data_IF_412451441974
#
_entry.id   IF_412451441974
#
_cell.length_a   1.000
_cell.length_b   1.000
_cell.length_c   1.000
_cell.angle_alpha   90.00
_cell.angle_beta   90.00
_cell.angle_gamma   90.00
#
_symmetry.space_group_name_H-M   'P 1'
#
loop_
_entity.id
_entity.type
_entity.pdbx_description
1 polymer ?
#
# COMPACT_ATOMS: atom_id res chain seq x y z
N UNK A 1 47.89 -12.35 -65.00
CA UNK A 1 47.89 -13.11 -63.76
C UNK A 1 48.09 -12.59 -62.73
N UNK A 2 46.34 -12.17 -61.89
CA UNK A 2 46.38 -11.06 -60.50
C UNK A 2 45.51 -12.39 -59.72
N UNK A 3 46.15 -12.57 -58.98
CA UNK A 3 45.71 -13.92 -57.82
C UNK A 3 45.01 -12.76 -56.59
N UNK A 4 43.62 -13.11 -56.92
CA UNK A 4 42.05 -12.54 -55.74
C UNK A 4 42.23 -12.66 -53.89
N UNK A 5 43.60 -13.01 -53.51
CA UNK A 5 43.46 -13.55 -51.90
C UNK A 5 44.81 -12.72 -51.55
N UNK A 6 44.55 -11.71 -51.41
CA UNK A 6 44.87 -10.31 -50.19
C UNK A 6 44.24 -10.90 -49.18
N UNK A 7 45.19 -11.56 -47.96
CA UNK A 7 44.90 -11.96 -46.76
C UNK A 7 44.13 -10.80 -45.77
N UNK A 8 42.87 -10.81 -46.10
CA UNK A 8 42.24 -9.92 -45.26
C UNK A 8 42.41 -10.23 -43.52
N UNK A 9 43.31 -9.37 -43.16
CA UNK A 9 43.47 -9.72 -41.25
C UNK A 9 42.70 -10.18 -40.48
N UNK A 10 43.23 -11.00 -39.88
CA UNK A 10 41.79 -11.88 -39.39
C UNK A 10 41.54 -11.40 -37.76
N UNK A 11 42.54 -10.19 -37.63
CA UNK A 11 41.89 -9.38 -36.63
C UNK A 11 40.99 -8.30 -37.17
N UNK A 12 40.52 -7.52 -37.82
CA UNK A 12 39.87 -6.61 -37.72
C UNK A 12 38.32 -7.09 -38.72
N UNK A 13 37.15 -6.30 -38.17
CA UNK A 13 36.24 -6.79 -38.79
C UNK A 13 35.92 -6.09 -39.94
N UNK A 14 34.95 -7.34 -40.71
CA UNK A 14 34.74 -7.33 -42.50
C UNK A 14 34.12 -6.08 -43.00
N UNK A 15 33.36 -5.66 -42.14
CA UNK A 15 32.18 -4.28 -42.35
C UNK A 15 33.59 -2.76 -41.79
N UNK A 16 34.27 -3.31 -40.76
CA UNK A 16 35.01 -2.07 -40.60
C UNK A 16 36.16 -2.58 -40.08
N UNK A 17 36.97 -1.82 -40.55
CA UNK A 17 38.61 -2.27 -40.98
C UNK A 17 39.35 -1.26 -39.88
N UNK A 18 38.53 -0.54 -39.55
CA UNK A 18 39.32 0.68 -38.27
C UNK A 18 39.09 0.03 -36.74
N UNK A 19 38.43 -1.13 -36.45
CA UNK A 19 38.38 -1.91 -35.37
C UNK A 19 38.42 -3.92 -35.44
N UNK A 20 39.27 -3.66 -34.02
CA UNK A 20 40.05 -5.08 -34.00
C UNK A 20 38.91 -5.81 -33.16
N UNK A 21 38.75 -6.91 -33.78
CA UNK A 21 37.77 -8.04 -33.13
C UNK A 21 38.15 -9.80 -33.31
N UNK A 22 38.38 -10.83 -32.55
CA UNK A 22 38.01 -12.22 -32.63
C UNK A 22 37.37 -12.69 -32.76
N UNK A 23 36.06 -11.87 -32.99
CA UNK A 23 34.75 -13.07 -32.50
C UNK A 23 34.20 -13.43 -34.28
N UNK A 24 33.97 -14.45 -34.43
CA UNK A 24 33.72 -14.87 -35.97
C UNK A 24 32.43 -15.62 -35.94
N UNK A 25 31.95 -15.03 -36.79
CA UNK A 25 30.74 -16.00 -37.52
C UNK A 25 30.95 -17.20 -37.30
N UNK A 26 29.38 -17.90 -36.77
CA UNK A 26 29.43 -19.18 -36.71
C UNK A 26 29.01 -19.86 -37.75
N UNK A 27 28.89 -19.36 -39.13
CA UNK A 27 28.47 -19.62 -40.27
C UNK A 27 28.96 -19.58 -41.27
N UNK A 28 30.29 -18.20 -41.69
CA UNK A 28 30.89 -18.18 -42.41
C UNK A 28 32.35 -17.89 -42.68
N UNK A 29 32.37 -17.89 -40.45
CA UNK A 29 33.66 -17.57 -40.12
C UNK A 29 34.36 -16.47 -40.47
N UNK A 30 33.77 -15.07 -40.87
CA UNK A 30 34.11 -13.97 -40.54
C UNK A 30 34.11 -13.27 -39.08
N UNK A 31 35.45 -12.45 -39.33
CA UNK A 31 34.93 -11.58 -38.46
C UNK A 31 34.54 -10.35 -37.95
N UNK A 32 33.92 -10.11 -36.66
CA UNK A 32 32.82 -9.43 -36.43
C UNK A 32 32.84 -8.44 -35.37
N UNK A 33 32.89 -7.02 -35.33
CA UNK A 33 32.55 -6.37 -34.44
C UNK A 33 31.58 -6.55 -33.27
N UNK A 34 31.61 -6.34 -32.28
CA UNK A 34 30.65 -5.98 -31.19
C UNK A 34 29.27 -5.41 -31.63
N UNK A 35 29.35 -4.22 -32.37
CA UNK A 35 28.61 -3.55 -32.83
C UNK A 35 27.83 -4.37 -34.15
N UNK A 36 28.36 -4.86 -35.28
CA UNK A 36 27.83 -5.73 -35.96
C UNK A 36 27.31 -7.61 -35.82
N UNK A 37 27.85 -8.10 -34.31
CA UNK A 37 27.20 -9.20 -33.98
C UNK A 37 26.00 -9.35 -33.81
N UNK A 38 25.42 -10.49 -34.13
CA UNK A 38 24.08 -10.77 -34.00
C UNK A 38 24.30 -12.05 -32.64
N UNK A 39 23.68 -11.92 -32.13
CA UNK A 39 23.34 -13.09 -31.29
C UNK A 39 21.83 -13.65 -31.92
N UNK A 40 22.68 -14.92 -32.18
CA UNK A 40 21.30 -15.94 -32.44
C UNK A 40 21.37 -17.18 -31.54
N UNK A 41 20.68 -17.91 -31.72
CA UNK A 41 20.42 -18.97 -30.29
C UNK A 41 21.37 -20.34 -31.14
N UNK A 42 22.19 -20.30 -31.50
CA UNK A 42 23.14 -21.26 -32.21
C UNK A 42 24.58 -20.01 -32.07
N UNK A 43 24.53 -18.92 -31.53
CA UNK A 43 25.80 -18.56 -31.21
C UNK A 43 26.00 -17.28 -32.17
N UNK A 44 26.82 -16.16 -32.54
CA UNK A 44 27.51 -15.16 -33.26
C UNK A 44 27.35 -15.41 -34.61
N UNK A 45 26.52 -14.30 -35.27
CA UNK A 45 26.23 -14.42 -36.61
C UNK A 45 26.59 -13.17 -37.00
N UNK A 46 26.94 -13.15 -38.60
CA UNK A 46 26.80 -11.71 -39.10
C UNK A 46 25.79 -11.23 -39.96
N UNK A 47 25.06 -10.31 -40.51
CA UNK A 47 24.08 -9.40 -40.55
C UNK A 47 23.71 -10.08 -42.43
N UNK A 48 25.12 -10.49 -42.97
CA UNK A 48 24.88 -10.99 -44.30
C UNK A 48 24.03 -13.09 -44.25
N UNK A 49 24.66 -13.40 -43.10
CA UNK A 49 24.65 -14.82 -43.16
C UNK A 49 22.73 -14.43 -42.59
N UNK A 50 22.78 -13.90 -41.41
CA UNK A 50 21.23 -13.46 -40.74
C UNK A 50 20.22 -13.26 -42.02
N UNK A 51 20.79 -12.38 -43.14
CA UNK A 51 19.60 -12.07 -43.97
C UNK A 51 19.58 -12.89 -45.16
N UNK A 52 20.38 -13.92 -45.01
CA UNK A 52 20.60 -14.88 -46.43
C UNK A 52 19.11 -16.44 -45.67
N UNK A 53 18.72 -16.04 -44.09
CA UNK A 53 18.46 -16.94 -43.07
C UNK A 53 16.84 -16.60 -42.91
N UNK A 54 16.72 -15.40 -44.12
CA UNK A 54 15.51 -15.08 -44.37
C UNK A 54 14.72 -13.99 -42.93
N UNK A 55 15.47 -13.59 -42.26
CA UNK A 55 15.69 -12.16 -41.08
C UNK A 55 14.67 -12.31 -40.14
N UNK A 56 14.50 -13.55 -39.82
CA UNK A 56 13.49 -13.94 -38.24
C UNK A 56 14.12 -13.89 -37.73
N UNK A 57 15.29 -13.33 -37.20
CA UNK A 57 15.91 -13.12 -36.15
C UNK A 57 15.70 -11.86 -35.33
N UNK A 58 14.77 -11.92 -34.58
CA UNK A 58 14.13 -10.76 -33.70
C UNK A 58 15.35 -9.52 -33.12
N UNK A 59 15.87 -8.61 -33.73
CA UNK A 59 17.07 -7.85 -33.48
C UNK A 59 16.40 -7.24 -32.06
N UNK A 60 17.65 -7.49 -30.80
CA UNK A 60 18.18 -6.93 -29.74
C UNK A 60 19.09 -6.23 -29.81
N UNK A 61 19.55 -4.80 -30.22
CA UNK A 61 21.01 -4.45 -30.14
C UNK A 61 20.63 -4.58 -28.48
N UNK A 62 22.28 -5.31 -28.18
CA UNK A 62 23.05 -5.38 -26.75
C UNK A 62 23.09 -4.00 -26.42
N UNK A 63 23.03 -2.85 -26.93
CA UNK A 63 23.25 -1.77 -26.27
C UNK A 63 22.49 -0.53 -26.37
N UNK A 64 21.34 -0.71 -27.16
CA UNK A 64 20.10 0.09 -27.20
C UNK A 64 19.18 0.77 -25.94
N UNK A 65 18.41 -0.29 -25.90
CA UNK A 65 16.94 -0.14 -25.01
C UNK A 65 17.15 -0.21 -23.42
N UNK A 66 18.11 -0.70 -22.79
CA UNK A 66 18.13 -0.78 -21.56
C UNK A 66 19.07 0.55 -21.04
N UNK A 67 19.76 0.97 -21.57
CA UNK A 67 20.51 1.67 -21.77
C UNK A 67 20.15 3.18 -21.62
N UNK A 68 19.25 3.18 -22.77
CA UNK A 68 18.65 4.48 -22.96
C UNK A 68 17.08 4.64 -21.70
N UNK A 69 16.82 3.21 -21.32
CA UNK A 69 15.60 3.18 -20.27
C UNK A 69 16.46 3.76 -18.67
N UNK A 70 17.53 3.16 -18.75
CA UNK A 70 18.40 3.77 -17.27
C UNK A 70 19.13 4.84 -17.40
N UNK A 71 19.27 5.71 -18.80
CA UNK A 71 19.61 6.79 -18.70
C UNK A 71 18.30 7.81 -18.31
N UNK A 72 16.97 7.58 -18.81
CA UNK A 72 15.84 8.62 -18.66
C UNK A 72 15.70 8.28 -17.42
N UNK A 73 16.14 7.19 -16.66
CA UNK A 73 16.50 6.73 -15.44
C UNK A 73 16.75 7.98 -14.27
N UNK A 74 18.51 7.88 -14.68
CA UNK A 74 18.74 8.81 -14.31
C UNK A 74 18.71 10.33 -14.38
N UNK A 75 18.27 10.67 -15.34
CA UNK A 75 17.57 11.96 -15.85
C UNK A 75 16.63 12.95 -14.19
N UNK A 76 16.29 12.17 -13.85
CA UNK A 76 15.18 12.46 -12.55
C UNK A 76 16.18 12.44 -11.17
N UNK A 77 15.59 13.90 -11.06
CA UNK A 77 15.62 14.38 -9.81
C UNK A 77 15.87 13.38 -8.56
N UNK A 78 17.09 13.32 -7.38
CA UNK A 78 16.99 12.03 -6.61
C UNK A 78 16.01 11.99 -6.13
N UNK A 79 15.36 13.27 -5.56
CA UNK A 79 13.77 13.21 -4.76
C UNK A 79 12.66 12.62 -4.98
N UNK A 80 13.07 12.80 -7.02
CA UNK A 80 11.56 12.45 -7.57
C UNK A 80 11.89 10.92 -8.20
N UNK A 81 13.09 10.54 -8.10
CA UNK A 81 13.23 8.77 -8.17
C UNK A 81 13.17 8.27 -6.96
N UNK A 82 13.09 8.59 -5.89
CA UNK A 82 13.05 8.30 -4.38
C UNK A 82 11.39 8.31 -3.85
N UNK A 83 10.65 9.24 -4.43
CA UNK A 83 9.36 9.48 -4.70
C UNK A 83 8.65 8.25 -5.03
N UNK A 84 8.90 8.42 -6.09
CA UNK A 84 8.35 7.77 -7.09
C UNK A 84 8.32 6.15 -6.95
N UNK A 85 9.81 5.57 -6.29
CA UNK A 85 10.50 4.50 -6.05
C UNK A 85 9.76 4.00 -4.56
N UNK A 86 9.13 5.13 -3.60
CA UNK A 86 8.15 5.00 -2.46
C UNK A 86 6.84 3.94 -3.28
N UNK A 87 6.01 5.28 -3.91
CA UNK A 87 4.88 4.44 -4.63
C UNK A 87 5.14 3.77 -5.61
N UNK A 88 6.48 2.63 -6.17
CA UNK A 88 5.90 1.35 -6.61
C UNK A 88 5.50 0.37 -6.02
N UNK A 89 4.42 -0.07 -6.50
CA UNK A 89 4.16 -1.36 -5.61
C UNK A 89 4.36 -2.43 -4.89
N UNK A 90 5.83 -2.52 -5.70
CA UNK A 90 6.61 -3.66 -5.05
C UNK A 90 8.05 -2.96 -4.27
N UNK A 91 7.85 -1.72 -3.82
CA UNK A 91 8.04 -1.05 -3.18
C UNK A 91 7.71 -1.89 -1.23
N UNK A 92 8.87 -2.42 -0.40
CA UNK A 92 9.01 -2.57 0.65
C UNK A 92 8.37 -1.20 1.62
N UNK A 93 8.36 -0.28 1.24
CA UNK A 93 8.25 1.14 1.65
C UNK A 93 6.90 1.20 2.72
N UNK A 94 6.83 1.38 3.42
CA UNK A 94 4.77 1.97 4.30
C UNK A 94 4.42 2.60 3.77
N UNK A 95 3.91 3.41 2.57
CA UNK A 95 3.81 4.64 1.94
C UNK A 95 2.29 4.71 2.60
N UNK A 96 1.49 3.92 2.48
CA UNK A 96 -0.28 3.96 3.32
C UNK A 96 0.38 4.81 4.82
N UNK A 97 0.81 4.19 5.72
CA UNK A 97 1.06 4.35 6.85
C UNK A 97 1.73 5.86 7.45
N UNK A 98 2.68 6.19 6.00
CA UNK A 98 3.46 7.37 6.52
C UNK A 98 2.63 8.59 6.07
N UNK A 99 1.83 8.32 4.75
CA UNK A 99 0.23 9.16 4.13
C UNK A 99 -0.34 9.14 5.54
N UNK A 100 -1.04 7.89 5.58
CA UNK A 100 -2.12 8.21 6.80
C UNK A 100 -1.55 9.19 7.98
N UNK A 101 -0.75 8.69 8.49
CA UNK A 101 -0.09 9.39 9.57
C UNK A 101 -0.31 10.79 9.53
N UNK A 102 0.96 11.77 8.29
CA UNK A 102 1.16 13.18 7.71
C UNK A 102 0.21 13.55 7.23
N UNK A 103 -1.06 12.73 7.04
CA UNK A 103 -2.53 13.38 6.76
C UNK A 103 -3.17 13.96 8.28
N UNK A 104 -3.33 13.25 9.19
CA UNK A 104 -3.84 13.41 10.60
C UNK A 104 -3.10 14.38 11.35
N UNK A 105 -1.85 14.58 11.03
CA UNK A 105 -1.04 15.07 11.66
C UNK A 105 -1.45 16.91 10.85
N UNK A 106 -1.38 16.61 9.58
CA UNK A 106 -1.90 18.06 8.98
C UNK A 106 -2.92 18.64 9.08
N UNK A 107 -4.37 17.64 9.37
CA UNK A 107 -5.55 17.70 9.72
C UNK A 107 -5.85 18.49 11.14
N UNK A 108 -4.79 17.94 12.01
CA UNK A 108 -4.96 18.19 13.49
C UNK A 108 -4.48 19.76 13.72
N UNK A 109 -3.19 20.11 12.67
CA UNK A 109 -2.41 21.38 12.78
C UNK A 109 -3.99 22.39 12.01
N UNK A 110 -4.55 21.84 11.34
CA UNK A 110 -5.44 22.72 10.49
C UNK A 110 -6.71 23.21 11.03
N UNK A 111 -6.48 22.02 12.05
CA UNK A 111 -8.33 22.39 13.19
C UNK A 111 -7.91 23.22 14.03
N UNK A 112 -6.32 23.87 14.40
CA UNK A 112 -5.74 25.03 15.49
C UNK A 112 -6.56 26.38 14.70
N UNK A 113 -6.07 26.69 13.27
CA UNK A 113 -6.44 27.66 12.31
C UNK A 113 -7.95 27.96 12.19
N UNK A 114 -8.46 26.67 12.21
CA UNK A 114 -10.13 26.55 11.44
C UNK A 114 -11.12 26.51 12.63
N UNK A 115 -10.78 26.49 14.08
CA UNK A 115 -12.09 26.46 14.98
C UNK A 115 -12.48 24.89 15.38
N UNK A 116 -11.10 23.66 14.77
CA UNK A 116 -11.66 22.64 14.55
C UNK A 116 -12.83 22.48 13.94
N UNK A 117 -12.79 22.71 12.43
CA UNK A 117 -13.75 22.50 11.14
C UNK A 117 -13.19 21.37 10.91
N UNK A 118 -11.95 20.90 10.55
CA UNK A 118 -12.19 19.00 10.07
C UNK A 118 -12.47 18.41 11.10
N UNK A 119 -12.23 18.29 13.05
CA UNK A 119 -12.94 17.42 13.12
C UNK A 119 -14.65 17.99 13.60
N UNK A 120 -15.05 18.73 13.06
CA UNK A 120 -16.89 19.11 13.05
C UNK A 120 -17.11 18.22 11.45
N UNK A 121 -16.33 18.84 10.60
CA UNK A 121 -17.17 17.75 9.45
C UNK A 121 -16.37 16.47 8.99
N UNK A 122 -15.96 16.04 9.77
CA UNK A 122 -14.93 14.55 9.25
C UNK A 122 -15.04 13.58 10.42
N UNK A 123 -15.31 13.70 11.40
CA UNK A 123 -15.36 13.10 12.96
C UNK A 123 -16.53 12.50 13.01
N UNK A 124 -16.95 11.01 13.66
CA UNK A 124 -18.01 10.22 13.60
C UNK A 124 -18.69 11.02 15.08
N UNK A 125 -20.02 11.85 15.15
CA UNK A 125 -19.90 12.08 16.04
C UNK A 125 -22.04 11.77 16.42
N UNK A 126 -22.34 11.66 17.80
CA UNK A 126 -23.46 10.78 17.81
C UNK A 126 -24.77 11.54 18.05
N UNK A 127 -24.86 12.18 16.78
CA UNK A 127 -25.57 13.49 16.19
C UNK A 127 -27.10 13.13 15.29
N UNK A 128 -28.21 13.25 15.48
CA UNK A 128 -29.42 12.98 14.62
C UNK A 128 -29.28 13.53 13.23
N UNK A 129 -28.80 14.97 12.96
CA UNK A 129 -28.58 15.95 12.03
C UNK A 129 -27.25 15.13 10.99
N UNK A 130 -26.80 14.04 11.57
CA UNK A 130 -25.90 13.63 10.72
C UNK A 130 -25.83 12.41 9.95
N UNK A 131 -26.86 12.31 10.35
CA UNK A 131 -27.08 10.69 10.29
C UNK A 131 -27.32 9.98 8.82
N UNK A 132 -27.06 10.94 7.69
CA UNK A 132 -26.77 10.61 6.56
C UNK A 132 -25.26 10.66 6.14
N UNK A 133 -24.51 11.49 6.66
CA UNK A 133 -23.41 11.77 6.77
C UNK A 133 -22.23 10.43 6.18
N UNK A 134 -22.35 9.59 5.66
CA UNK A 134 -21.69 7.84 5.84
C UNK A 134 -20.06 8.08 5.43
N UNK A 135 -19.81 9.41 5.19
CA UNK A 135 -18.09 9.66 4.71
C UNK A 135 -17.72 9.80 6.20
N UNK A 136 -18.31 10.10 7.07
CA UNK A 136 -17.76 10.78 8.51
C UNK A 136 -17.19 9.00 9.38
N UNK A 137 -17.30 7.79 8.36
CA UNK A 137 -17.23 6.77 9.30
C UNK A 137 -16.21 6.29 8.94
N UNK A 138 -15.14 6.76 7.46
CA UNK A 138 -14.16 6.77 6.80
C UNK A 138 -13.46 7.59 7.23
N UNK A 139 -13.51 8.93 7.29
CA UNK A 139 -12.59 10.35 7.46
C UNK A 139 -12.38 10.31 9.47
N UNK A 140 -13.18 9.68 9.65
CA UNK A 140 -12.70 9.61 11.52
C UNK A 140 -11.92 9.33 12.01
N UNK A 141 -11.03 8.88 11.29
CA UNK A 141 -9.46 8.16 11.61
C UNK A 141 -8.47 8.52 11.17
N UNK A 142 -8.47 9.99 10.67
CA UNK A 142 -7.55 10.79 10.20
C UNK A 142 -8.05 11.87 11.39
N UNK A 143 -8.38 12.37 11.74
CA UNK A 143 -8.84 13.08 12.54
C UNK A 143 -9.41 13.07 13.96
N UNK A 144 -8.70 13.98 14.36
CA UNK A 144 -8.29 14.52 16.22
C UNK A 144 -8.95 15.66 16.58
N UNK A 145 -9.52 16.47 17.37
CA UNK A 145 -9.41 17.40 18.11
C UNK A 145 -8.37 18.23 18.57
N UNK A 146 -8.53 19.24 17.87
CA UNK A 146 -7.16 20.28 18.03
C UNK A 146 -7.58 21.11 19.32
N UNK A 147 -7.25 20.52 20.30
CA UNK A 147 -7.36 21.32 21.55
C UNK A 147 -6.03 21.32 22.18
N UNK A 148 -5.70 22.34 22.64
CA UNK A 148 -4.06 22.48 23.25
C UNK A 148 -4.65 22.18 24.96
N UNK A 149 -5.11 21.13 25.44
CA UNK A 149 -4.91 20.49 26.35
C UNK A 149 -4.21 19.48 26.62
N UNK A 150 -3.63 19.43 27.54
CA UNK A 150 -2.34 17.83 28.05
C UNK A 150 -2.85 17.06 27.46
N UNK A 151 -4.16 16.44 28.40
CA UNK A 151 -4.36 15.10 28.03
C UNK A 151 -5.02 15.18 26.48
N UNK A 152 -5.72 15.96 25.54
CA UNK A 152 -5.67 15.86 24.10
C UNK A 152 -4.43 16.03 23.15
N UNK A 153 -3.55 16.37 23.57
CA UNK A 153 -2.34 16.13 22.94
C UNK A 153 -1.37 15.00 23.64
N UNK A 154 -1.24 14.82 24.65
CA UNK A 154 -1.01 13.36 24.91
C UNK A 154 -1.81 11.82 24.07
N UNK A 155 -2.99 12.02 24.04
CA UNK A 155 -3.82 11.40 23.51
C UNK A 155 -3.48 11.35 21.93
N UNK A 156 -3.57 12.19 21.70
CA UNK A 156 -3.27 12.37 19.96
C UNK A 156 -1.48 11.65 19.82
N UNK A 157 -0.23 12.23 20.50
CA UNK A 157 0.54 11.67 20.32
C UNK A 157 1.12 10.17 20.40
N UNK A 158 0.15 9.67 21.56
CA UNK A 158 0.34 8.58 22.04
C UNK A 158 -0.14 7.74 20.84
N UNK A 159 -1.06 7.92 20.72
CA UNK A 159 -2.06 7.27 19.27
C UNK A 159 -1.23 7.14 17.82
N UNK A 160 -0.56 8.83 17.67
CA UNK A 160 0.87 8.67 16.58
C UNK A 160 1.83 7.71 16.71
N UNK A 161 2.03 7.90 17.51
CA UNK A 161 3.15 6.40 18.19
C UNK A 161 3.26 4.96 18.06
N UNK A 162 1.74 4.52 18.78
CA UNK A 162 1.16 3.18 18.47
C UNK A 162 1.20 3.44 17.39
N UNK A 163 0.35 3.82 15.95
CA UNK A 163 -0.01 4.01 14.49
C UNK A 163 1.24 3.70 14.22
N UNK A 164 2.34 4.84 14.27
CA UNK A 164 4.09 4.29 13.33
C UNK A 164 4.75 3.25 14.33
N UNK A 165 4.52 2.63 15.46
CA UNK A 165 4.96 1.02 15.67
C UNK A 165 4.47 0.14 15.06
N UNK A 166 3.26 0.04 14.90
CA UNK A 166 2.46 -1.26 14.57
C UNK A 166 1.71 -1.43 13.14
N UNK A 167 1.48 -0.12 12.53
CA UNK A 167 0.99 -0.15 10.88
C UNK A 167 2.37 -0.16 9.98
N UNK A 168 3.20 0.51 10.08
CA UNK A 168 4.80 -0.25 9.02
C UNK A 168 4.70 -1.53 9.12
N UNK A 169 4.75 -2.05 10.13
CA UNK A 169 4.77 -3.95 10.06
C UNK A 169 3.94 -4.71 9.47
N UNK A 170 2.33 -4.35 9.74
CA UNK A 170 1.10 -4.39 8.97
C UNK A 170 1.11 -4.23 7.57
N UNK A 171 1.33 -2.96 7.33
CA UNK A 171 1.34 -2.69 5.93
C UNK A 171 2.93 -3.96 4.95
N UNK A 172 3.34 -3.77 5.70
CA UNK A 172 4.77 -4.83 4.85
C UNK A 172 4.10 -6.56 4.92
N UNK A 173 3.81 -6.76 6.57
CA UNK A 173 3.46 -8.27 5.99
C UNK A 173 1.82 -8.37 5.52
N UNK A 174 1.11 -7.47 5.29
CA UNK A 174 -0.19 -7.78 4.53
C UNK A 174 -0.27 -7.38 2.55
N UNK A 175 0.44 -6.53 2.74
CA UNK A 175 0.73 -5.53 1.52
C UNK A 175 -0.45 -4.29 1.51
N UNK A 176 -0.16 -3.28 0.57
CA UNK A 176 -0.75 -2.04 0.45
C UNK A 176 -2.38 -2.56 0.30
N UNK A 177 -2.90 -3.08 -0.51
CA UNK A 177 -4.31 -3.41 -0.81
C UNK A 177 -4.78 -4.08 0.43
N UNK A 178 -4.62 -5.45 0.93
CA UNK A 178 -4.85 -5.64 2.21
C UNK A 178 -5.05 -5.15 3.40
N UNK A 179 -3.93 -4.21 3.86
CA UNK A 179 -3.58 -3.29 4.99
C UNK A 179 -4.59 -2.59 4.88
N UNK A 180 -4.81 -1.98 3.48
CA UNK A 180 -5.84 -0.62 3.63
C UNK A 180 -7.80 -1.57 4.28
N UNK A 181 -7.41 -2.55 3.23
CA UNK A 181 -9.06 -3.24 3.23
C UNK A 181 -9.42 -3.68 5.41
N UNK A 182 -8.01 -4.14 5.64
CA UNK A 182 -8.26 -4.45 7.13
C UNK A 182 -8.14 -3.06 7.97
N UNK A 183 -7.85 -2.05 7.69
CA UNK A 183 -7.47 -1.14 8.28
C UNK A 183 -8.50 -0.11 8.12
N UNK A 184 -9.37 0.16 6.65
CA UNK A 184 -10.34 0.47 6.74
C UNK A 184 -11.56 0.13 7.43
N UNK A 185 -11.61 -1.49 7.87
CA UNK A 185 -12.78 -1.96 8.11
C UNK A 185 -12.47 -2.03 9.78
N UNK A 186 -11.65 -1.63 10.16
CA UNK A 186 -11.48 -1.47 11.89
C UNK A 186 -11.71 0.09 12.00
N UNK A 187 -11.44 1.08 10.94
CA UNK A 187 -11.72 2.44 11.42
C UNK A 187 -13.49 2.48 11.31
N UNK A 188 -14.05 1.70 9.95
CA UNK A 188 -15.82 2.08 9.87
C UNK A 188 -16.24 1.51 10.88
N UNK A 189 -16.24 0.31 11.42
CA UNK A 189 -17.20 -0.84 12.30
C UNK A 189 -16.49 -0.07 13.48
N UNK A 190 -15.22 0.61 13.94
CA UNK A 190 -14.89 1.05 15.05
C UNK A 190 -15.70 2.07 15.40
N UNK A 191 -15.57 2.88 14.27
CA UNK A 191 -16.13 4.68 14.34
C UNK A 191 -18.01 4.20 14.37
N UNK A 192 -18.65 3.21 13.78
CA UNK A 192 -19.72 2.94 13.54
C UNK A 192 -20.30 2.48 15.41
N UNK A 193 -19.25 1.72 15.72
CA UNK A 193 -19.50 0.97 17.62
C UNK A 193 -19.95 2.02 17.93
N UNK A 194 -19.15 3.19 17.89
CA UNK A 194 -18.84 4.14 18.78
C UNK A 194 -19.76 4.97 19.02
N UNK A 195 -20.49 5.60 17.41
CA UNK A 195 -21.96 6.25 17.50
C UNK A 195 -22.83 5.53 17.98
N UNK A 196 -23.09 3.92 17.73
CA UNK A 196 -23.88 3.26 18.19
C UNK A 196 -24.57 3.40 19.62
N UNK A 197 -22.91 3.10 20.64
CA UNK A 197 -22.94 3.52 21.47
C UNK A 197 -23.22 4.72 22.23
N UNK A 198 -23.02 5.80 21.71
CA UNK A 198 -23.18 7.21 21.98
C UNK A 198 -21.96 7.92 21.74
N UNK A 199 -20.76 7.56 21.54
CA UNK A 199 -19.57 8.14 21.67
C UNK A 199 -19.32 8.72 20.59
N UNK A 200 -18.23 9.42 20.96
CA UNK A 200 -17.25 10.19 19.70
C UNK A 200 -16.48 9.03 19.18
N UNK A 201 -16.56 9.11 18.12
CA UNK A 201 -15.76 7.85 16.84
C UNK A 201 -14.58 8.91 15.95
N UNK A 202 -13.59 8.96 16.77
CA UNK A 202 -12.38 9.60 15.45
C UNK A 202 -11.26 8.86 16.76
N UNK A 203 -10.03 9.32 15.64
CA UNK A 203 -8.72 8.77 15.56
C UNK A 203 -8.33 7.62 15.22
N UNK A 204 -7.03 6.86 16.15
CA UNK A 204 -7.00 5.70 15.49
C UNK A 204 -7.10 4.26 15.88
N UNK A 205 -7.85 4.65 16.98
CA UNK A 205 -7.42 3.02 18.00
C UNK A 205 -8.26 2.46 17.36
N UNK A 206 -9.57 2.45 16.48
CA UNK A 206 -10.40 1.27 15.76
C UNK A 206 -9.48 1.00 14.64
N UNK A 207 -8.96 1.46 13.86
CA UNK A 207 -8.05 0.96 13.06
C UNK A 207 -7.21 0.17 13.68
N UNK A 208 -6.00 0.65 14.57
CA UNK A 208 -4.99 -0.05 15.75
C UNK A 208 -5.42 -1.79 15.83
N UNK A 209 -6.69 -1.46 16.14
CA UNK A 209 -6.92 -2.70 16.77
C UNK A 209 -7.77 -3.62 15.94
N UNK A 210 -8.21 -3.03 14.98
CA UNK A 210 -8.18 -3.67 13.42
C UNK A 210 -7.23 -4.57 12.77
N UNK A 211 -5.97 -4.03 12.88
CA UNK A 211 -4.46 -3.89 12.59
C UNK A 211 -4.39 -5.07 13.43
N UNK A 212 -3.99 -5.21 14.96
CA UNK A 212 -3.64 -6.13 15.87
C UNK A 212 -4.83 -7.66 15.57
N UNK A 213 -5.86 -7.46 15.36
CA UNK A 213 -6.96 -8.55 15.20
C UNK A 213 -6.88 -9.31 13.96
N UNK A 214 -6.43 -8.56 12.68
CA UNK A 214 -5.82 -9.06 11.23
C UNK A 214 -4.63 -10.23 11.58
N UNK A 215 -3.61 -9.40 12.18
CA UNK A 215 -2.05 -9.98 12.90
C UNK A 215 -2.64 -11.15 13.45
N UNK A 216 -3.03 -11.37 14.43
CA UNK A 216 -3.37 -12.60 15.63
C UNK A 216 -4.00 -13.49 14.68
N UNK A 217 -5.03 -13.27 14.03
CA UNK A 217 -5.89 -14.15 12.72
C UNK A 217 -5.02 -14.76 11.93
N UNK A 218 -3.82 -14.37 11.10
CA UNK A 218 -2.94 -14.50 10.15
C UNK A 218 -1.95 -15.38 11.11
N UNK A 219 -1.52 -14.87 12.07
CA UNK A 219 -0.20 -15.46 13.03
C UNK A 219 -0.37 -16.98 13.42
N UNK A 220 -2.18 -17.08 13.84
CA UNK A 220 -2.45 -18.00 14.35
C UNK A 220 -3.19 -19.30 13.10
N UNK A 221 -3.53 -18.78 12.07
CA UNK A 221 -3.21 -19.71 10.80
C UNK A 221 -1.62 -20.48 10.22
N UNK A 222 -0.92 -19.55 10.63
CA UNK A 222 0.96 -20.25 10.49
C UNK A 222 1.42 -21.35 11.43
N UNK A 223 0.44 -21.37 12.53
CA UNK A 223 1.08 -21.89 14.05
C UNK A 223 1.51 -21.16 14.91
N UNK A 224 1.38 -20.21 15.06
CA UNK A 224 2.93 -18.99 15.53
C UNK A 224 1.51 -19.10 16.74
N UNK A 225 2.34 -18.45 18.08
CA UNK A 225 2.25 -18.22 19.34
C UNK A 225 1.98 -16.54 19.53
N UNK A 226 0.94 -16.30 19.74
CA UNK A 226 0.46 -14.99 19.88
C UNK A 226 0.16 -13.97 20.78
N UNK A 227 0.97 -14.88 21.80
CA UNK A 227 1.33 -14.59 23.20
C UNK A 227 1.61 -13.05 23.20
N UNK A 228 2.69 -12.77 22.34
CA UNK A 228 2.80 -11.04 22.39
C UNK A 228 2.13 -9.93 21.81
N UNK A 229 1.31 -10.38 20.55
CA UNK A 229 0.01 -9.79 20.29
C UNK A 229 -0.66 -9.78 21.54
N UNK A 230 -1.30 -10.43 22.25
CA UNK A 230 -2.14 -10.31 23.31
C UNK A 230 -1.73 -9.85 24.26
N UNK A 231 -0.29 -9.53 24.63
CA UNK A 231 0.12 -8.78 25.26
C UNK A 231 -0.04 -7.08 24.80
N UNK A 232 0.48 -6.89 24.08
CA UNK A 232 0.41 -5.39 23.39
C UNK A 232 -1.34 -5.45 23.25
N UNK A 233 -2.25 -6.39 22.87
CA UNK A 233 -3.32 -5.76 23.29
C UNK A 233 -4.22 -5.23 24.11
N UNK A 234 -3.65 -6.25 25.11
CA UNK A 234 -4.20 -5.78 26.82
C UNK A 234 -3.18 -4.40 26.96
N UNK A 235 -2.54 -4.51 26.95
CA UNK A 235 -1.86 -3.22 27.59
C UNK A 235 -1.96 -2.03 26.71
N UNK A 236 -2.90 -2.00 25.48
CA UNK A 236 -3.67 -0.75 24.78
C UNK A 236 -4.69 -0.84 25.63
N UNK A 237 -5.50 -1.54 25.98
CA UNK A 237 -6.63 -2.16 26.81
C UNK A 237 -6.89 -1.26 27.68
N UNK A 238 -5.83 -1.67 28.72
CA UNK A 238 -5.50 -0.77 29.62
C UNK A 238 -5.38 0.80 29.82
N UNK A 239 -4.35 0.83 28.92
CA UNK A 239 -3.48 2.02 28.43
C UNK A 239 -5.18 3.20 28.43
N UNK A 240 -5.88 2.69 27.13
CA UNK A 240 -6.85 3.20 26.66
C UNK A 240 -8.23 3.38 27.66
N UNK A 241 -8.54 2.38 28.80
CA UNK A 241 -8.99 2.68 29.69
C UNK A 241 -8.53 3.53 31.19
N UNK A 242 -7.67 3.91 31.16
CA UNK A 242 -6.69 5.17 32.27
C UNK A 242 -6.88 6.11 31.79
N UNK A 243 -6.78 6.28 30.26
CA UNK A 243 -6.71 7.68 29.59
C UNK A 243 -8.35 8.00 29.12
N UNK A 244 -9.46 7.39 29.38
CA UNK A 244 -11.05 7.33 29.03
C UNK A 244 -11.26 7.39 27.63
N UNK A 245 -10.90 6.35 27.33
CA UNK A 245 -10.88 5.82 25.71
C UNK A 245 -12.38 5.04 25.37
N UNK A 246 -12.31 5.39 23.88
CA UNK A 246 -13.94 4.97 24.10
C UNK A 246 -13.73 2.99 23.48
N UNK A 247 -14.08 2.73 24.46
CA UNK A 247 -13.92 1.00 24.48
C UNK A 247 -15.27 0.56 23.20
N UNK A 248 -15.92 1.40 22.67
CA UNK A 248 -16.98 0.73 21.58
C UNK A 248 -16.43 0.63 20.57
N UNK A 249 -15.36 1.81 20.41
CA UNK A 249 -14.48 2.14 19.20
C UNK A 249 -13.35 0.62 19.18
N UNK A 250 -12.71 0.46 20.11
CA UNK A 250 -11.48 -0.58 20.41
C UNK A 250 -12.38 -2.00 20.30
N UNK A 251 -13.72 -2.18 20.57
CA UNK A 251 -13.93 -3.42 20.25
C UNK A 251 -14.47 -3.79 18.85
N UNK A 252 -15.00 -2.63 18.37
CA UNK A 252 -15.74 -2.20 17.15
C UNK A 252 -14.44 -2.51 16.43
N UNK A 253 -13.69 -1.61 16.20
CA UNK A 253 -12.52 -2.46 15.42
C UNK A 253 -11.55 -3.91 15.39
N UNK A 254 -11.34 -4.12 16.42
CA UNK A 254 -10.93 -5.33 17.09
C UNK A 254 -12.11 -6.82 15.75
N UNK A 255 -13.45 -6.59 15.75
CA UNK A 255 -14.00 -7.47 14.79
C UNK A 255 -14.04 -6.90 13.54
N UNK A 256 -14.19 -5.43 13.41
CA UNK A 256 -14.21 -5.46 11.83
C UNK A 256 -12.80 -5.25 11.21
N UNK A 257 -11.42 -5.55 11.61
CA UNK A 257 -10.29 -5.90 11.11
C UNK A 257 -10.21 -6.89 11.30
N UNK A 258 -10.91 -8.04 12.09
CA UNK A 258 -10.51 -9.32 12.40
C UNK A 258 -11.35 -9.99 11.25
N UNK A 259 -12.63 -9.95 11.35
CA UNK A 259 -13.80 -10.35 9.98
C UNK A 259 -13.07 -9.91 8.84
N UNK A 260 -12.39 -8.85 8.66
CA UNK A 260 -11.80 -8.53 6.89
C UNK A 260 -10.96 -9.12 6.87
N UNK A 261 -9.73 -9.60 7.56
CA UNK A 261 -8.82 -10.32 7.93
C UNK A 261 -8.64 -11.87 7.42
N UNK A 262 -9.63 -12.32 7.87
CA UNK A 262 -10.37 -13.84 8.29
C UNK A 262 -10.48 -14.00 6.86
N UNK A 263 -11.74 -13.04 6.26
CA UNK A 263 -12.42 -12.80 4.80
C UNK A 263 -11.49 -13.23 3.93
N UNK A 264 -10.49 -12.23 3.85
CA UNK A 264 -9.26 -12.29 2.97
C UNK A 264 -8.63 -13.42 2.93
N UNK A 265 -7.86 -14.44 4.29
CA UNK A 265 -7.45 -15.33 4.22
C UNK A 265 -8.06 -16.39 4.45
N UNK A 266 -9.37 -16.18 3.94
CA UNK A 266 -10.10 -17.42 3.77
C UNK A 266 -10.41 -17.90 2.03
N UNK A 267 -10.83 -16.72 1.33
CA UNK A 267 -10.64 -16.91 0.17
C UNK A 267 -9.33 -16.95 -0.84
N UNK A 268 -8.50 -16.08 0.12
CA UNK A 268 -7.08 -16.63 -0.53
C UNK A 268 -6.83 -17.78 -1.24
N UNK A 269 -6.63 -18.71 -0.66
CA UNK A 269 -6.67 -20.18 -0.75
C UNK A 269 -7.99 -20.65 -1.46
N UNK A 270 -8.77 -20.25 -1.80
CA UNK A 270 -9.56 -21.06 -2.91
C UNK A 270 -9.51 -20.71 -4.31
N UNK A 271 -8.79 -21.82 -5.07
CA UNK A 271 -8.37 -21.60 -6.20
C UNK A 271 -10.03 -21.15 -6.98
N UNK A 272 -11.22 -21.20 -6.99
CA UNK A 272 -12.24 -20.95 -7.74
C UNK A 272 -13.14 -19.84 -6.84
N UNK A 273 -12.70 -18.81 -6.22
CA UNK A 273 -13.23 -17.37 -5.63
C UNK A 273 -12.51 -16.39 -6.49
N UNK A 274 -13.37 -15.71 -7.71
CA UNK A 274 -13.33 -14.58 -7.69
C UNK A 274 -12.59 -13.74 -6.95
N UNK A 275 -11.47 -12.62 -7.26
CA UNK A 275 -11.07 -11.57 -6.52
C UNK A 275 -11.98 -10.61 -5.76
N UNK A 276 -13.33 -10.25 -6.26
CA UNK A 276 -14.13 -9.50 -6.19
C UNK A 276 -14.87 -9.98 -4.44
N UNK A 277 -15.02 -11.13 -4.63
CA UNK A 277 -15.81 -11.49 -3.22
C UNK A 277 -15.61 -11.46 -2.26
N UNK A 278 -14.29 -11.00 -1.86
CA UNK A 278 -13.64 -11.08 -0.93
C UNK A 278 -13.94 -9.12 0.00
N UNK A 279 -13.94 -8.62 -1.01
CA UNK A 279 -14.57 -6.89 -1.18
C UNK A 279 -15.88 -6.78 -1.12
N UNK A 280 -16.55 -7.74 -1.61
CA UNK A 280 -18.11 -7.36 -1.41
C UNK A 280 -18.95 -8.09 0.16
N UNK A 281 -18.66 -9.08 0.16
CA UNK A 281 -18.18 -9.06 1.76
C UNK A 281 -17.42 -7.86 3.22
N UNK A 282 -16.86 -7.22 2.72
CA UNK A 282 -15.99 -6.52 3.25
C UNK A 282 -16.93 -5.17 3.31
N UNK A 283 -16.95 -5.26 2.22
CA UNK A 283 -18.40 -4.02 1.91
C UNK A 283 -19.51 -4.00 2.84
N UNK A 284 -20.33 -5.41 2.55
CA UNK A 284 -21.64 -5.36 2.59
C UNK A 284 -21.32 -5.35 4.42
N UNK A 285 -19.99 -5.68 5.33
CA UNK A 285 -19.79 -5.71 6.83
C UNK A 285 -20.12 -4.20 7.18
N UNK A 286 -19.14 -3.08 6.27
CA UNK A 286 -19.24 -1.87 5.78
C UNK A 286 -20.74 -1.07 6.14
N UNK A 287 -21.61 -1.83 5.45
CA UNK A 287 -22.76 -1.40 5.01
C UNK A 287 -24.06 -1.64 6.25
N UNK A 288 -23.67 -2.71 6.81
CA UNK A 288 -24.53 -3.48 8.13
C UNK A 288 -24.26 -2.48 9.32
N UNK A 289 -22.88 -1.88 9.56
CA UNK A 289 -22.44 -1.48 10.97
C UNK A 289 -22.74 0.06 10.27
N UNK A 290 -22.55 0.74 9.56
CA UNK A 290 -23.26 1.96 9.19
C UNK A 290 -24.65 2.07 9.11
N UNK A 291 -25.35 1.27 8.77
CA UNK A 291 -26.82 1.20 8.91
C UNK A 291 -27.12 0.89 10.03
N UNK A 292 -26.18 0.29 11.20
CA UNK A 292 -27.10 -0.17 12.36
C UNK A 292 -26.54 2.04 13.27
N UNK A 293 -25.35 2.40 13.06
CA UNK A 293 -25.39 3.74 13.47
C UNK A 293 -26.14 4.58 12.93
N UNK A 294 -26.90 4.83 11.81
CA UNK A 294 -27.48 5.58 11.02
C UNK A 294 -28.68 5.23 12.01
N UNK A 295 -29.81 3.93 12.08
CA UNK A 295 -30.87 3.60 12.71
C UNK A 295 -30.16 4.32 14.33
N UNK A 296 -29.40 3.82 14.92
CA UNK A 296 -29.45 4.06 16.10
C UNK A 296 -29.38 5.82 16.36
N UNK A 297 -28.89 6.79 15.28
CA UNK A 297 -29.06 8.08 15.55
C UNK A 297 -30.28 8.50 14.85
N UNK A 298 -31.32 8.28 14.47
CA UNK A 298 -33.30 8.41 13.92
C UNK A 298 -33.21 8.56 14.68
N UNK A 299 -33.23 7.01 15.98
CA UNK A 299 -33.73 6.90 17.27
C UNK A 299 -33.68 7.56 18.30
N UNK A 300 -32.85 8.34 18.18
CA UNK A 300 -31.92 9.74 19.02
C UNK A 300 -33.65 10.80 19.26
N UNK A 301 -34.44 10.97 20.29
CA UNK A 301 -34.92 12.01 20.59
C UNK A 301 -34.56 13.07 19.97
N UNK A 302 -35.67 13.89 19.34
CA UNK A 302 -34.71 15.53 18.99
C UNK A 302 -34.74 15.75 20.49
N UNK A 303 -34.20 16.68 20.09
CA UNK A 303 -33.61 17.76 22.03
C UNK A 303 -35.00 18.52 21.88
N UNK A 304 -35.89 18.32 22.61
CA UNK A 304 -36.60 19.15 23.18
C UNK A 304 -36.31 20.49 23.42
N UNK A 305 -36.50 21.46 22.30
CA UNK A 305 -36.92 22.80 22.81
C UNK A 305 -37.18 22.88 23.86
N UNK A 306 -36.84 23.23 25.02
CA UNK A 306 -37.34 23.63 25.86
C UNK A 306 -36.51 25.00 26.65
N UNK A 307 -37.86 26.10 26.25
CA UNK A 307 -38.49 27.20 26.99
C UNK A 307 -38.12 27.53 27.80
#
# INVERSE_FOLDING_TARGET
MTDPQAAADPSVCYRHPDRQSWVLCQRCGRTICPECQILAPVGVQCPECVREAGGSVKWQPTGGSSLQKAARRRSRPRWVQNTLGLLHPDSNAPVLTYGILGASVLFWLIGFFTANLPATFLAAFPAKEIAWQVWRYFTSVLIFPAILDFRVVLSFLLSCVFFFLIAPSAERSFGRSRFLLVFASGAVVGSAASVVFGYDGYGFSGALFGLLAGFFIVQRSMGGVGTQLLIIVALNVVISIALGGNLAMLFGGLIGGGLAAFIIGRFEYRARSKPSTPIALIIAIWVVAIAAATVRLLAIAPAGVGG
#
